data_IF_504443831151
#
_entry.id   IF_504443831151
#
_cell.length_a   1.000
_cell.length_b   1.000
_cell.length_c   1.000
_cell.angle_alpha   90.00
_cell.angle_beta   90.00
_cell.angle_gamma   90.00
#
_symmetry.space_group_name_H-M   'P 1'
#
loop_
_entity.id
_entity.type
_entity.pdbx_description
1 polymer ?
#
# COMPACT_ATOMS: atom_id res chain seq x y z
N UNK A 1 -13.33 -5.76 -5.53
CA UNK A 1 -13.85 -5.37 -6.93
C UNK A 1 -15.30 -4.72 -6.66
N UNK A 2 -16.15 -5.32 -6.02
CA UNK A 2 -17.66 -4.87 -6.15
C UNK A 2 -17.92 -3.62 -4.83
N UNK A 3 -16.59 -3.21 -3.90
CA UNK A 3 -16.83 -1.97 -3.15
C UNK A 3 -17.45 -0.45 -3.97
N UNK A 4 -18.81 -0.59 -4.34
CA UNK A 4 -18.71 0.99 -4.59
C UNK A 4 -18.56 2.25 -4.19
N UNK A 5 -18.17 2.42 -2.64
CA UNK A 5 -17.67 3.22 -1.72
C UNK A 5 -16.28 3.12 -2.41
N UNK A 6 -15.02 2.32 -2.58
CA UNK A 6 -13.95 2.73 -3.15
C UNK A 6 -13.85 3.02 -4.45
N UNK A 7 -14.59 2.64 -5.30
CA UNK A 7 -14.97 2.98 -6.99
C UNK A 7 -14.85 4.91 -6.75
N UNK A 8 -15.77 5.25 -5.87
CA UNK A 8 -16.01 6.36 -6.21
C UNK A 8 -15.09 7.12 -5.75
N UNK A 9 -13.66 6.76 -4.32
CA UNK A 9 -12.87 7.52 -3.78
C UNK A 9 -11.35 7.03 -5.43
N UNK A 10 -11.59 5.98 -5.57
CA UNK A 10 -10.48 4.76 -6.45
C UNK A 10 -10.85 5.03 -7.96
N UNK A 11 -11.59 6.31 -9.05
CA UNK A 11 -12.50 5.66 -10.27
C UNK A 11 -11.60 4.12 -10.75
N UNK A 12 -10.33 4.51 -10.91
CA UNK A 12 -9.01 3.42 -12.07
C UNK A 12 -8.47 2.18 -10.82
N UNK A 13 -9.30 2.20 -9.83
CA UNK A 13 -9.33 0.91 -9.26
C UNK A 13 -9.43 -0.51 -9.56
N UNK A 14 -11.09 -0.49 -10.47
CA UNK A 14 -10.92 -1.85 -11.07
C UNK A 14 -9.91 -2.37 -12.07
N UNK A 15 -9.56 -1.58 -13.17
CA UNK A 15 -8.30 -1.47 -14.13
C UNK A 15 -6.98 -2.08 -13.18
N UNK A 16 -6.63 -1.31 -12.07
CA UNK A 16 -5.38 -1.71 -11.33
C UNK A 16 -6.06 -3.05 -10.60
N UNK A 17 -7.03 -2.94 -10.15
CA UNK A 17 -6.53 -5.03 -9.27
C UNK A 17 -6.87 -5.55 -10.42
N UNK A 18 -7.61 -5.28 -11.65
CA UNK A 18 -7.52 -6.74 -12.93
C UNK A 18 -6.01 -6.63 -13.42
N UNK A 19 -4.41 -5.91 -12.73
CA UNK A 19 -3.68 -5.94 -13.15
C UNK A 19 -3.06 -7.33 -11.96
N UNK A 20 -3.25 -7.19 -10.74
CA UNK A 20 -3.19 -7.99 -9.73
C UNK A 20 -3.46 -9.43 -10.01
N UNK A 21 -2.16 -10.31 -10.19
CA UNK A 21 -2.57 -11.80 -10.21
C UNK A 21 -3.47 -11.94 -11.17
N UNK A 22 -4.13 -13.81 -10.91
CA UNK A 22 -5.64 -13.58 -11.64
C UNK A 22 -6.75 -13.91 -11.16
N UNK A 23 -7.52 -13.86 -11.71
CA UNK A 23 -8.75 -13.87 -11.15
C UNK A 23 -9.07 -14.99 -9.83
N UNK A 24 -8.65 -16.44 -10.05
CA UNK A 24 -9.14 -16.83 -9.06
C UNK A 24 -8.03 -16.92 -8.06
N UNK A 25 -6.86 -16.49 -7.75
CA UNK A 25 -5.84 -15.82 -6.63
C UNK A 25 -6.38 -14.64 -6.01
N UNK A 26 -7.26 -13.45 -6.57
CA UNK A 26 -7.86 -12.21 -6.59
C UNK A 26 -8.89 -12.51 -5.75
N UNK A 27 -9.70 -13.74 -6.16
CA UNK A 27 -11.32 -14.36 -5.29
C UNK A 27 -10.85 -14.92 -3.43
N UNK A 28 -9.42 -15.37 -3.96
CA UNK A 28 -9.28 -16.21 -2.24
C UNK A 28 -7.81 -15.30 -1.78
N UNK A 29 -7.53 -14.73 -2.38
CA UNK A 29 -6.41 -13.38 -1.87
C UNK A 29 -7.24 -12.45 -0.96
N UNK A 30 -6.07 -12.33 0.03
CA UNK A 30 -6.55 -11.54 1.64
C UNK A 30 -5.47 -9.96 1.11
N UNK A 31 -5.97 -9.03 2.05
CA UNK A 31 -4.95 -7.83 1.74
C UNK A 31 -3.74 -8.15 2.59
N UNK A 32 -3.97 -8.82 3.84
CA UNK A 32 -3.42 -9.08 5.01
C UNK A 32 -2.29 -10.26 4.52
N UNK A 33 -2.51 -10.99 3.67
CA UNK A 33 -2.67 -11.99 2.96
C UNK A 33 -0.97 -11.66 2.29
N UNK A 34 -1.40 -10.74 1.29
CA UNK A 34 -0.26 -9.67 0.28
C UNK A 34 0.81 -8.92 1.22
N UNK A 35 0.42 -8.42 2.44
CA UNK A 35 1.38 -7.77 3.46
C UNK A 35 2.15 -8.50 3.95
N UNK A 36 1.45 -9.68 4.36
CA UNK A 36 2.62 -10.61 5.25
C UNK A 36 3.43 -11.41 4.67
N UNK A 37 3.11 -11.67 3.42
CA UNK A 37 3.97 -12.34 2.52
C UNK A 37 5.43 -11.21 1.71
N UNK A 38 5.12 -10.04 1.79
CA UNK A 38 6.23 -9.54 2.20
C UNK A 38 7.05 -9.68 1.23
N UNK A 39 6.64 -9.44 -0.17
CA UNK A 39 7.12 -9.21 -1.54
C UNK A 39 7.72 -8.07 -1.86
N UNK A 40 8.93 -7.60 -1.86
CA UNK A 40 9.15 -6.50 -2.17
C UNK A 40 8.39 -5.73 -3.80
N UNK A 41 7.59 -6.43 -5.11
CA UNK A 41 6.97 -6.14 -5.41
C UNK A 41 5.51 -6.26 -5.81
N UNK A 42 5.15 -6.43 -4.40
CA UNK A 42 3.70 -6.45 -3.56
C UNK A 42 2.54 -5.66 -4.20
N UNK A 43 1.96 -5.69 -5.21
CA UNK A 43 1.10 -4.65 -5.86
C UNK A 43 0.37 -4.01 -4.98
N UNK A 44 -0.32 -4.75 -4.40
CA UNK A 44 -1.52 -4.51 -3.24
C UNK A 44 -0.62 -3.59 -2.27
N UNK A 45 0.28 -4.11 -1.82
CA UNK A 45 1.56 -3.15 -0.72
C UNK A 45 1.64 -2.28 -0.84
N UNK A 46 2.41 -2.05 -2.49
CA UNK A 46 2.43 -0.70 -2.93
C UNK A 46 1.52 0.48 -2.78
N UNK A 47 0.83 0.17 -2.84
CA UNK A 47 -0.84 0.95 -3.38
C UNK A 47 -0.94 1.44 -2.21
N UNK A 48 -1.09 0.66 -0.78
CA UNK A 48 -1.21 0.87 0.65
C UNK A 48 -0.15 1.39 1.02
N UNK A 49 0.75 1.09 1.07
CA UNK A 49 1.85 2.38 1.12
C UNK A 49 1.87 3.32 0.78
N UNK A 50 1.62 4.15 -0.42
CA UNK A 50 1.38 5.12 -0.89
C UNK A 50 0.01 6.03 -0.44
N UNK A 51 -1.15 5.34 0.08
CA UNK A 51 -2.21 5.48 1.19
C UNK A 51 -1.83 5.97 2.54
N UNK A 52 -0.34 6.01 2.93
CA UNK A 52 0.31 6.01 4.24
C UNK A 52 -0.85 5.16 5.33
N UNK A 53 -0.91 4.04 5.13
CA UNK A 53 -2.29 3.19 5.16
C UNK A 53 -1.72 2.37 6.93
N UNK A 54 -2.55 2.82 7.77
CA UNK A 54 -2.12 2.06 9.41
C UNK A 54 -3.04 0.36 9.30
N UNK A 55 -2.46 -0.62 9.95
CA UNK A 55 -2.71 -1.93 9.85
C UNK A 55 -3.12 -2.01 11.89
N UNK A 56 -3.92 -3.08 11.63
CA UNK A 56 -4.09 -2.99 13.00
C UNK A 56 -3.49 -4.93 13.24
N UNK A 57 -2.99 -5.42 14.43
CA UNK A 57 -1.96 -6.26 14.79
C UNK A 57 -3.08 -7.00 16.03
N UNK A 58 -3.74 -7.68 16.11
CA UNK A 58 -4.22 -8.84 17.02
C UNK A 58 -3.12 -9.66 17.49
N UNK A 59 -2.87 -9.95 19.11
CA UNK A 59 -2.40 -10.59 19.38
C UNK A 59 -2.77 -11.69 20.53
N UNK A 60 -2.01 -12.54 21.33
CA UNK A 60 -2.47 -13.15 22.24
C UNK A 60 -0.94 -13.78 22.81
N UNK A 61 -0.87 -12.89 23.91
CA UNK A 61 0.61 -13.35 25.13
C UNK A 61 0.29 -14.82 24.89
N UNK A 62 1.50 -15.29 24.79
CA UNK A 62 2.24 -16.98 24.72
C UNK A 62 1.75 -17.76 25.66
N UNK A 63 1.45 -17.04 26.71
CA UNK A 63 0.95 -18.07 28.35
C UNK A 63 -0.32 -17.60 28.55
N UNK A 64 -1.14 -17.16 27.40
CA UNK A 64 -2.73 -17.34 27.44
C UNK A 64 -3.92 -16.19 28.37
N UNK A 65 -3.26 -14.75 28.30
CA UNK A 65 -4.15 -14.31 29.68
C UNK A 65 -4.73 -12.71 29.42
N UNK A 66 -4.06 -12.35 27.80
CA UNK A 66 -4.12 -10.62 27.11
C UNK A 66 -4.00 -11.00 25.91
N UNK A 67 -5.67 -10.91 24.96
CA UNK A 67 -5.50 -10.28 23.76
C UNK A 67 -4.80 -8.89 23.61
N UNK A 68 -4.36 -8.57 22.66
CA UNK A 68 -4.20 -7.02 22.60
C UNK A 68 -3.97 -6.90 21.05
N UNK A 69 -4.26 -5.68 20.90
CA UNK A 69 -4.38 -4.86 19.54
C UNK A 69 -3.32 -3.73 19.59
N UNK A 70 -2.56 -4.04 18.42
CA UNK A 70 -1.98 -2.77 18.31
C UNK A 70 -1.61 -1.88 17.10
N UNK A 71 -1.14 -0.74 16.54
CA UNK A 71 -1.25 -0.03 15.80
C UNK A 71 0.20 -0.08 14.94
N UNK A 72 0.47 -0.17 13.77
CA UNK A 72 1.67 -0.43 13.02
C UNK A 72 1.17 0.52 11.71
N UNK A 73 1.81 1.54 11.37
CA UNK A 73 1.76 1.68 10.12
C UNK A 73 2.42 0.96 9.01
N UNK A 74 2.26 0.92 7.68
CA UNK A 74 2.22 -0.34 6.94
C UNK A 74 3.66 -0.12 6.63
N UNK A 75 4.35 1.22 6.36
CA UNK A 75 5.83 1.55 5.86
C UNK A 75 6.40 0.84 7.04
N UNK A 76 6.24 0.71 8.60
CA UNK A 76 6.89 0.27 9.63
C UNK A 76 7.11 -1.19 9.88
N UNK A 77 6.31 -2.06 9.19
CA UNK A 77 5.79 -3.21 9.20
C UNK A 77 7.13 -4.15 9.13
N UNK A 78 8.02 -3.61 7.50
CA UNK A 78 9.32 -4.62 6.98
C UNK A 78 10.18 -3.83 7.59
N UNK A 79 11.28 -4.88 8.02
CA UNK A 79 12.21 -4.57 8.96
C UNK A 79 13.55 -4.84 7.80
N UNK A 80 13.34 -6.15 7.06
CA UNK A 80 14.04 -6.64 6.37
C UNK A 80 13.47 -7.99 5.08
N UNK A 81 14.32 -8.22 4.48
CA UNK A 81 13.60 -9.08 3.42
C UNK A 81 12.94 -10.31 3.79
N UNK A 82 11.55 -10.37 3.86
CA UNK A 82 10.69 -10.95 4.59
C UNK A 82 10.72 -11.29 5.93
N UNK A 83 11.60 -10.23 6.35
CA UNK A 83 11.26 -10.00 8.13
C UNK A 83 9.72 -8.75 8.11
N UNK A 84 9.24 -9.35 9.05
CA UNK A 84 8.20 -8.00 9.30
C UNK A 84 8.42 -7.84 11.13
N UNK A 85 7.94 -6.88 11.12
CA UNK A 85 7.71 -6.20 12.91
C UNK A 85 6.33 -6.82 13.19
N UNK A 86 6.21 -8.41 13.02
CA UNK A 86 5.18 -8.89 13.40
C UNK A 86 5.36 -10.38 14.39
N UNK A 87 4.99 -10.75 15.03
CA UNK A 87 5.12 -12.20 16.19
C UNK A 87 3.92 -13.28 15.75
N UNK A 88 4.70 -14.41 15.74
CA UNK A 88 3.91 -15.84 15.11
C UNK A 88 2.25 -15.49 16.28
N UNK A 89 2.45 -15.10 16.65
CA UNK A 89 0.77 -14.76 17.60
C UNK A 89 0.09 -14.21 16.93
N UNK A 90 0.50 -13.24 16.53
CA UNK A 90 0.00 -11.62 15.70
C UNK A 90 -1.17 -11.80 14.74
N UNK A 91 -2.35 -10.94 14.40
CA UNK A 91 -3.14 -11.49 13.28
C UNK A 91 -3.53 -10.43 12.18
N UNK A 92 -3.22 -10.13 11.56
CA UNK A 92 -3.41 -8.44 10.83
C UNK A 92 -4.78 -8.80 10.20
N UNK A 93 -5.71 -7.95 11.08
CA UNK A 93 -7.07 -7.96 10.86
C UNK A 93 -8.11 -6.59 10.38
N UNK A 94 -6.98 -5.60 10.15
CA UNK A 94 -7.78 -4.81 9.66
C UNK A 94 -6.76 -3.62 8.94
N UNK A 95 -7.35 -2.64 8.22
CA UNK A 95 -6.06 -1.61 7.39
C UNK A 95 -6.90 -0.60 7.36
N UNK A 96 -6.51 0.32 7.81
CA UNK A 96 -7.11 2.06 7.99
C UNK A 96 -6.24 2.98 7.32
N UNK A 97 -6.99 3.84 6.22
CA UNK A 97 -6.20 4.69 5.34
C UNK A 97 -7.32 5.99 5.52
N UNK A 98 -6.87 7.38 5.31
CA UNK A 98 -7.38 8.48 5.15
C UNK A 98 -7.88 8.12 2.85
N UNK A 99 -9.33 8.22 3.13
CA UNK A 99 -9.91 8.32 1.86
C UNK A 99 -9.61 9.37 1.03
N UNK A 100 -9.49 9.20 -0.45
CA UNK A 100 -9.27 10.77 -0.92
C UNK A 100 -10.52 11.61 -1.31
N UNK A 101 -9.77 12.91 -0.97
CA UNK A 101 -10.86 13.98 -1.05
C UNK A 101 -10.48 14.41 -2.87
N UNK A 102 -11.42 15.50 -3.29
CA UNK A 102 -11.35 15.91 -3.91
C UNK A 102 -10.27 16.52 -4.71
N UNK A 103 -9.27 17.25 -3.40
CA UNK A 103 -7.91 16.96 -3.32
C UNK A 103 -7.23 17.08 -3.64
N UNK A 104 -7.34 15.09 -3.00
CA UNK A 104 -5.86 14.03 -3.91
C UNK A 104 -5.80 13.63 -5.16
N UNK A 105 -4.92 13.65 -5.32
CA UNK A 105 -4.70 12.60 -7.05
C UNK A 105 -3.26 11.68 -6.34
N UNK A 106 -4.15 10.60 -7.00
CA UNK A 106 -3.86 9.08 -6.64
C UNK A 106 -3.93 8.73 -7.77
N UNK A 107 -2.41 7.76 -7.75
CA UNK A 107 -2.30 6.51 -9.25
C UNK A 107 -1.35 5.49 -8.66
N UNK A 108 -1.38 4.31 -9.29
CA UNK A 108 -0.60 3.38 -9.16
C UNK A 108 -0.21 2.61 -10.28
N UNK A 109 0.95 2.85 -10.63
CA UNK A 109 1.44 2.06 -11.85
C UNK A 109 2.21 0.32 -11.79
N UNK A 110 2.05 -0.11 -12.53
CA UNK A 110 2.93 -1.54 -12.63
C UNK A 110 4.01 -1.52 -14.05
N UNK A 111 4.55 -2.03 -14.19
CA UNK A 111 5.56 -2.41 -15.12
C UNK A 111 5.93 -3.91 -14.88
N UNK A 112 5.21 -4.55 -16.12
CA UNK A 112 5.32 -6.19 -16.16
C UNK A 112 5.58 -6.43 -17.36
N UNK A 113 6.13 -8.18 -17.97
CA UNK A 113 6.62 -8.22 -19.25
C UNK A 113 5.41 -8.18 -19.98
N UNK A 114 4.43 -8.88 -19.50
CA UNK A 114 2.66 -9.22 -19.67
C UNK A 114 1.91 -8.08 -19.30
N UNK A 115 0.74 -8.00 -20.16
CA UNK A 115 0.17 -7.11 -18.76
C UNK A 115 -0.57 -7.34 -17.97
N UNK A 116 -1.46 -8.78 -18.58
CA UNK A 116 -2.13 -9.82 -17.13
C UNK A 116 -1.16 -10.73 -16.86
N UNK A 117 -1.53 -11.54 -15.67
CA UNK A 117 -1.15 -13.15 -14.75
C UNK A 117 0.53 -12.57 -15.05
N UNK A 118 1.09 -11.32 -14.76
CA UNK A 118 2.43 -11.57 -14.10
C UNK A 118 2.72 -10.83 -13.13
N UNK A 119 4.02 -10.84 -12.74
CA UNK A 119 4.87 -10.44 -11.57
C UNK A 119 5.23 -8.56 -11.88
N UNK A 120 5.20 -8.12 -11.19
CA UNK A 120 5.55 -6.41 -11.69
C UNK A 120 7.86 -6.94 -11.66
N UNK A 121 7.95 -6.33 -12.70
CA UNK A 121 9.61 -5.94 -12.63
C UNK A 121 9.63 -4.59 -11.73
N UNK A 122 8.98 -3.47 -11.68
CA UNK A 122 8.70 -2.54 -10.89
C UNK A 122 7.24 -2.26 -10.92
N UNK A 123 6.79 -1.50 -9.75
CA UNK A 123 5.46 -0.81 -9.21
C UNK A 123 5.81 0.06 -8.74
N UNK A 124 5.26 1.06 -8.80
CA UNK A 124 4.72 2.84 -7.86
C UNK A 124 3.23 3.15 -7.50
N UNK A 125 3.41 3.61 -6.37
CA UNK A 125 2.16 4.43 -5.99
C UNK A 125 2.42 5.77 -5.74
N UNK A 126 1.15 6.42 -6.20
CA UNK A 126 1.98 8.01 -5.59
C UNK A 126 0.44 8.74 -4.93
N UNK A 127 -0.33 8.84 -3.74
CA UNK A 127 -0.53 9.97 -3.59
C UNK A 127 0.10 11.62 -3.35
N UNK A 128 -1.10 12.08 -3.43
CA UNK A 128 -0.36 14.05 -3.38
C UNK A 128 -1.67 14.92 -2.85
N UNK A 129 -1.72 15.28 -1.71
CA UNK A 129 -2.88 16.22 -1.62
C UNK A 129 -2.57 17.87 -2.49
N UNK A 130 -3.67 18.21 -3.03
CA UNK A 130 -2.91 19.66 -4.06
C UNK A 130 -4.03 20.63 -3.25
N UNK A 131 -3.48 22.00 -2.80
CA UNK A 131 -3.66 22.92 -2.18
C UNK A 131 -3.66 24.22 -3.77
N UNK A 132 -4.59 24.17 -4.19
CA UNK A 132 -4.77 25.60 -5.58
C UNK A 132 -3.46 24.88 -5.88
N UNK A 133 -2.18 25.55 -6.45
CA UNK A 133 -1.17 24.73 -7.16
C UNK A 133 -0.22 24.04 -6.52
N UNK A 134 -0.10 24.33 -5.09
CA UNK A 134 0.64 23.79 -4.21
C UNK A 134 0.57 22.22 -3.67
N UNK A 135 1.72 21.30 -4.19
CA UNK A 135 1.44 19.91 -3.06
C UNK A 135 1.54 20.05 -1.78
N UNK A 136 0.50 19.94 -0.74
CA UNK A 136 0.45 19.87 0.58
C UNK A 136 0.67 18.87 1.02
N UNK A 137 0.68 17.46 0.78
CA UNK A 137 1.02 16.33 1.27
C UNK A 137 1.45 15.32 0.19
N UNK A 138 2.25 14.88 0.20
CA UNK A 138 2.95 13.56 -0.86
C UNK A 138 3.37 11.95 -0.33
N UNK A 139 2.97 11.21 -0.70
CA UNK A 139 3.23 9.69 -0.45
C UNK A 139 3.74 8.97 -1.85
N UNK A 140 4.85 8.42 -1.79
CA UNK A 140 5.48 7.65 -2.62
C UNK A 140 5.89 6.65 -2.12
N UNK A 141 5.37 5.54 -2.95
CA UNK A 141 6.45 4.05 -2.66
C UNK A 141 6.59 3.36 -4.54
N UNK A 142 7.17 2.43 -4.04
CA UNK A 142 7.97 2.08 -5.21
C UNK A 142 8.25 0.10 -4.83
N UNK A 143 8.16 -0.72 -5.63
CA UNK A 143 8.53 -1.97 -5.05
C UNK A 143 9.49 -2.20 -6.74
N UNK A 144 10.23 -3.31 -6.00
CA UNK A 144 11.23 -3.93 -7.16
C UNK A 144 12.71 -2.85 -6.85
N UNK A 145 12.68 -1.94 -6.08
CA UNK A 145 13.89 -1.27 -5.92
C UNK A 145 14.53 -1.32 -4.84
N UNK A 146 13.85 -1.96 -3.95
CA UNK A 146 14.62 -2.17 -2.45
C UNK A 146 14.20 -4.12 -2.12
N UNK A 147 15.33 -4.84 -1.28
CA UNK A 147 14.45 -5.72 -0.50
C UNK A 147 13.40 -5.92 -0.08
N UNK A 148 12.37 -4.78 0.17
CA UNK A 148 11.17 -4.78 1.03
C UNK A 148 10.31 -3.98 -0.04
N UNK A 149 9.19 -3.92 0.20
CA UNK A 149 8.16 -2.96 -0.41
C UNK A 149 8.93 -1.97 0.72
N UNK A 150 9.00 -0.43 -0.94
CA UNK A 150 9.65 0.53 -0.29
C UNK A 150 8.56 1.66 0.05
N UNK A 151 8.62 2.16 1.07
CA UNK A 151 7.79 3.95 1.27
C UNK A 151 9.19 4.83 1.06
N UNK A 152 9.26 6.00 0.34
CA UNK A 152 10.05 6.55 0.22
C UNK A 152 10.03 7.93 0.30
N UNK A 153 10.57 8.06 1.75
CA UNK A 153 10.05 9.25 2.67
C UNK A 153 10.79 10.94 2.02
N UNK A 154 12.22 10.02 1.47
CA UNK A 154 12.50 11.42 0.87
C UNK A 154 12.23 12.00 0.01
N UNK A 155 11.60 10.84 -1.02
CA UNK A 155 10.81 11.96 -2.60
C UNK A 155 9.59 12.33 -1.85
N UNK A 156 9.06 11.37 -0.66
CA UNK A 156 7.58 12.20 -0.39
C UNK A 156 7.69 13.61 0.44
N UNK A 157 8.92 13.84 0.89
CA UNK A 157 9.75 15.24 1.45
C UNK A 157 9.75 15.66 0.81
N UNK A 158 10.82 15.27 -0.25
CA UNK A 158 10.79 16.23 -1.68
C UNK A 158 9.64 17.53 -2.16
N UNK A 159 8.71 16.41 -2.31
CA UNK A 159 7.71 17.00 -3.20
C UNK A 159 6.81 17.46 -2.38
N UNK A 160 6.54 17.28 -0.94
CA UNK A 160 5.62 18.33 -0.61
C UNK A 160 6.28 19.84 -0.04
N UNK A 161 5.12 20.83 -0.38
CA UNK A 161 5.76 21.85 -0.89
C UNK A 161 6.09 22.60 -2.07
N UNK A 162 6.16 21.46 -2.92
CA UNK A 162 6.51 22.32 -4.01
C UNK A 162 5.18 22.71 -4.77
N UNK A 163 5.13 23.80 -5.79
CA UNK A 163 4.59 23.66 -6.74
C UNK A 163 4.20 23.03 -7.55
N UNK A 164 3.04 22.68 -8.63
CA UNK A 164 2.88 21.75 -9.52
C UNK A 164 3.10 22.84 -10.78
N UNK A 165 4.58 22.17 -11.30
CA UNK A 165 4.76 23.13 -12.50
C UNK A 165 5.15 21.60 -13.06
N UNK A 166 5.22 22.46 -15.07
CA UNK A 166 5.10 21.29 -16.23
C UNK A 166 7.01 21.32 -16.34
N UNK A 167 7.88 21.96 -15.57
CA UNK A 167 9.32 22.04 -15.62
C UNK A 167 9.65 21.32 -14.35
#
# INVERSE_FOLDING_TARGET
LASEELRTHFPNLENQLLLVSSTPIRNMGTLAGNFVNASPIGDLTIFFLALDSTIILNGTEIRGQARYDRSVRLRDLYKGYKQLDMSSSEILTSVRFKLPSKNTRFNFEKVSKRTYLDIASVNSAIRLEVEGDTISEAHVSAGGVAPIPKYLANSSAFLARKPISKD
#
